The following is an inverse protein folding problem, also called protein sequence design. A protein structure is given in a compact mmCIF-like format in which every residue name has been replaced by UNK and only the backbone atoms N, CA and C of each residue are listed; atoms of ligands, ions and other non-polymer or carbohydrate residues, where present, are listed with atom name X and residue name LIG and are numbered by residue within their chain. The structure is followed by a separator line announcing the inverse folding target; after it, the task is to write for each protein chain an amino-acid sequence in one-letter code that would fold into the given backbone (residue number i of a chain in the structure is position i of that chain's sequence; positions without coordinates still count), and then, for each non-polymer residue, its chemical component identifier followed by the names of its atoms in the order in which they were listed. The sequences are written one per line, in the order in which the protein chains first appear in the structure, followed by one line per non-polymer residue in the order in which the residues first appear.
data_IF_068003505198
#
_entry.id   IF_068003505198
#
_cell.length_a   1.000
_cell.length_b   1.000
_cell.length_c   1.000
_cell.angle_alpha   90.00
_cell.angle_beta   90.00
_cell.angle_gamma   90.00
#
_symmetry.space_group_name_H-M   'P 1'
#
loop_
_entity.id
_entity.type
_entity.pdbx_description
1 polymer ?
#
# COMPACT_ATOMS: atom_id res chain seq x y z
N UNK A 1 40.43 -45.16 0.02
CA UNK A 1 40.45 -44.10 -0.40
C UNK A 1 39.30 -42.77 -0.39
N UNK A 2 39.68 -42.28 0.81
CA UNK A 2 38.70 -41.29 1.58
C UNK A 2 38.42 -40.00 0.58
N UNK A 3 36.66 -39.42 0.22
CA UNK A 3 36.33 -38.28 0.76
C UNK A 3 36.43 -37.49 -0.40
N UNK A 4 35.63 -37.00 -1.36
CA UNK A 4 34.94 -35.68 -1.06
C UNK A 4 33.94 -35.74 -2.00
N UNK A 5 32.75 -35.59 -1.64
CA UNK A 5 31.24 -35.56 -2.62
C UNK A 5 31.16 -34.24 -1.80
N UNK A 6 31.08 -33.20 -3.40
CA UNK A 6 31.09 -31.56 -3.04
C UNK A 6 29.36 -31.94 -3.13
N UNK A 7 28.39 -31.83 -1.91
CA UNK A 7 27.29 -31.13 -2.13
C UNK A 7 27.24 -29.50 -2.18
N UNK A 8 26.80 -28.97 -3.56
CA UNK A 8 26.12 -28.27 -3.60
C UNK A 8 24.93 -28.15 -2.85
N UNK A 9 24.93 -27.33 -2.02
CA UNK A 9 24.01 -26.14 -1.68
C UNK A 9 23.09 -25.38 -2.19
N UNK A 10 22.43 -26.06 -2.86
CA UNK A 10 21.32 -24.79 -3.43
C UNK A 10 20.54 -24.03 -2.09
N UNK A 11 20.90 -22.97 -1.89
CA UNK A 11 20.25 -21.93 -0.75
C UNK A 11 19.03 -22.03 -1.83
N UNK A 12 17.96 -21.84 -1.10
CA UNK A 12 16.86 -21.47 -1.77
C UNK A 12 17.03 -19.52 -1.29
N UNK A 13 17.18 -19.30 -2.70
CA UNK A 13 16.84 -18.18 -2.67
C UNK A 13 15.42 -17.64 -2.43
N UNK A 14 15.07 -17.90 -0.74
CA UNK A 14 13.44 -16.92 -0.65
C UNK A 14 13.66 -15.39 -1.29
N UNK A 15 13.09 -15.75 -2.71
CA UNK A 15 12.51 -14.53 -3.26
C UNK A 15 11.44 -13.92 -1.84
N UNK A 16 12.39 -12.80 -1.59
CA UNK A 16 10.76 -11.94 -0.89
C UNK A 16 10.29 -11.54 -1.27
N UNK A 17 8.85 -11.80 -1.33
CA UNK A 17 7.72 -11.14 -2.19
C UNK A 17 7.22 -9.93 -1.34
N UNK A 18 7.94 -9.31 -1.97
CA UNK A 18 8.09 -7.64 -1.38
C UNK A 18 6.18 -7.44 -1.11
N UNK A 19 5.91 -6.59 -0.06
CA UNK A 19 5.07 -6.06 -0.31
C UNK A 19 5.11 -4.64 -0.77
N UNK A 20 4.31 -4.00 -0.88
CA UNK A 20 4.44 -2.62 -1.62
C UNK A 20 3.79 -1.57 -0.96
N UNK A 21 4.54 -0.92 -0.43
CA UNK A 21 4.26 0.11 0.29
C UNK A 21 5.05 2.13 -0.34
N UNK A 22 3.63 2.40 0.02
CA UNK A 22 3.68 3.72 -0.51
C UNK A 22 3.77 4.84 0.44
N UNK A 23 3.61 6.40 0.74
CA UNK A 23 3.87 7.31 1.24
C UNK A 23 2.87 8.15 0.50
N UNK A 24 1.84 8.75 0.76
CA UNK A 24 1.42 9.54 0.49
C UNK A 24 0.76 11.22 1.04
N UNK A 25 1.35 11.79 0.31
CA UNK A 25 1.18 13.52 0.88
C UNK A 25 0.14 13.44 1.57
N UNK A 26 -0.61 14.50 2.56
CA UNK A 26 -1.87 14.71 2.84
C UNK A 26 -2.00 15.58 1.88
N UNK A 27 -3.98 15.42 1.30
CA UNK A 27 -4.77 15.59 -0.09
C UNK A 27 -4.78 17.30 0.25
N UNK A 28 -4.50 18.52 1.92
CA UNK A 28 -4.44 19.19 1.57
C UNK A 28 -3.65 19.68 2.87
N UNK A 29 -3.00 21.01 2.72
CA UNK A 29 -1.78 21.65 3.51
C UNK A 29 -2.30 21.98 4.85
N UNK A 30 -3.88 22.29 5.07
CA UNK A 30 -4.62 22.55 6.64
C UNK A 30 -4.60 21.56 7.06
N UNK A 31 -4.11 20.23 6.86
CA UNK A 31 -4.46 18.42 7.24
C UNK A 31 -3.59 18.04 7.61
N UNK A 32 -2.42 18.10 7.68
CA UNK A 32 -0.98 16.99 7.34
C UNK A 32 -1.08 16.16 8.24
N UNK A 33 -2.34 15.55 9.14
CA UNK A 33 -2.36 14.41 9.41
C UNK A 33 -2.88 13.33 9.20
N UNK A 34 -3.50 13.78 7.37
CA UNK A 34 -4.33 13.34 6.51
C UNK A 34 -3.45 12.51 5.46
N UNK A 35 -1.77 12.79 5.61
CA UNK A 35 -0.70 11.82 4.99
C UNK A 35 -0.99 10.60 5.72
N UNK A 36 -0.91 9.59 4.10
CA UNK A 36 -1.53 8.46 4.22
C UNK A 36 -0.31 7.35 3.91
N UNK A 37 -0.21 6.15 4.63
CA UNK A 37 0.33 5.00 4.42
C UNK A 37 0.22 3.81 3.97
N UNK A 38 -0.23 3.51 2.94
CA UNK A 38 -0.51 2.51 2.01
C UNK A 38 0.24 1.07 1.93
N UNK A 39 -0.18 0.31 2.36
CA UNK A 39 0.56 -1.38 2.07
C UNK A 39 -0.05 -2.01 1.19
N UNK A 40 0.25 -3.04 0.16
CA UNK A 40 -0.65 -3.34 -0.70
C UNK A 40 0.56 -5.57 0.04
N UNK A 41 -0.34 -5.97 0.49
CA UNK A 41 0.01 -7.30 1.32
C UNK A 41 0.41 -7.91 -0.79
N UNK A 42 1.88 -8.68 0.03
CA UNK A 42 1.86 -9.30 -1.56
C UNK A 42 1.07 -10.81 -1.56
N UNK A 43 0.99 -11.57 -3.04
CA UNK A 43 0.22 -11.81 -3.33
C UNK A 43 -1.28 -12.34 -2.80
N UNK A 44 -1.76 -11.15 -2.14
CA UNK A 44 -2.96 -11.45 -2.01
C UNK A 44 -3.91 -9.64 -2.76
N UNK A 45 -5.00 -9.58 -2.66
CA UNK A 45 -5.69 -8.35 -2.98
C UNK A 45 -6.44 -7.88 -1.71
N UNK A 46 -5.15 -7.71 -0.43
CA UNK A 46 -5.42 -6.94 1.04
C UNK A 46 -4.12 -6.34 0.88
N UNK A 47 -4.74 -5.19 1.92
CA UNK A 47 -3.49 -3.89 2.36
C UNK A 47 -3.79 -3.37 3.44
N UNK A 48 -2.91 -2.38 3.74
CA UNK A 48 -3.50 -1.50 4.79
C UNK A 48 -3.19 -0.64 4.92
N UNK A 49 -4.30 0.37 5.30
CA UNK A 49 -4.21 2.08 5.02
C UNK A 49 -3.85 2.40 6.93
N UNK A 50 -2.90 3.67 6.76
CA UNK A 50 -2.65 4.31 8.06
C UNK A 50 -2.70 5.99 7.69
N UNK A 51 -3.57 6.59 8.42
CA UNK A 51 -3.77 7.83 8.57
C UNK A 51 -4.06 8.43 9.37
N UNK A 52 -3.50 9.03 9.96
CA UNK A 52 -3.83 9.77 11.52
C UNK A 52 -4.32 8.52 12.93
N UNK A 53 -5.01 8.84 12.90
CA UNK A 53 -5.52 7.78 14.10
C UNK A 53 -5.92 6.44 13.03
N UNK A 54 -6.54 6.84 12.01
CA UNK A 54 -7.09 5.96 11.34
C UNK A 54 -5.76 4.38 10.68
N UNK A 55 -5.96 3.32 11.30
CA UNK A 55 -5.55 2.11 11.01
C UNK A 55 -6.31 1.11 10.40
N UNK A 56 -6.52 0.66 9.78
CA UNK A 56 -7.28 -0.33 8.74
C UNK A 56 -7.03 -1.29 7.59
N UNK A 57 -7.31 -2.81 7.98
CA UNK A 57 -7.05 -3.64 7.02
C UNK A 57 -8.40 -2.91 5.71
N UNK A 58 -7.81 -3.43 4.36
CA UNK A 58 -8.69 -2.81 3.47
C UNK A 58 -8.57 -4.15 2.04
N UNK A 59 -9.38 -3.88 1.62
CA UNK A 59 -9.16 -4.51 0.15
C UNK A 59 -8.56 -3.61 -0.95
N UNK A 60 -7.55 -4.22 -1.76
CA UNK A 60 -6.54 -3.94 -2.89
C UNK A 60 -6.95 -4.70 -4.01
N UNK A 61 -7.49 -3.53 -5.07
CA UNK A 61 -8.04 -3.78 -6.30
C UNK A 61 -6.68 -3.55 -7.36
N UNK A 62 -6.43 -4.43 -8.16
CA UNK A 62 -5.46 -3.80 -9.28
C UNK A 62 -6.21 -3.34 -10.62
N UNK A 63 -5.78 -2.18 -10.59
CA UNK A 63 -6.41 -1.39 -12.10
C UNK A 63 -5.09 -1.70 -13.55
N UNK A 64 -5.66 -0.97 -14.25
CA UNK A 64 -4.44 -0.78 -15.48
C UNK A 64 -3.08 0.09 -15.56
N UNK A 65 -3.41 1.37 -14.44
CA UNK A 65 -2.24 2.38 -13.95
C UNK A 65 -2.46 2.81 -12.67
N UNK A 66 -3.26 1.75 -11.60
CA UNK A 66 -3.97 2.26 -10.98
C UNK A 66 -3.45 1.35 -9.98
N UNK A 67 -3.64 1.27 -8.68
CA UNK A 67 -4.04 0.44 -7.21
C UNK A 67 -4.83 1.29 -6.13
N UNK A 68 -6.14 0.56 -6.18
CA UNK A 68 -7.43 1.08 -5.65
C UNK A 68 -6.74 0.43 -3.93
N UNK A 69 -7.49 0.93 -2.90
CA UNK A 69 -7.30 0.25 -1.34
C UNK A 69 -8.57 0.73 -1.17
N UNK A 70 -9.33 0.04 -0.67
CA UNK A 70 -10.75 0.47 -0.25
C UNK A 70 -11.12 -0.38 1.24
N UNK A 71 -11.28 0.88 1.92
CA UNK A 71 -11.86 0.34 3.43
C UNK A 71 -13.36 0.50 3.08
N UNK A 72 -14.63 -0.62 3.62
CA UNK A 72 -16.26 -0.39 3.45
C UNK A 72 -15.85 -0.53 4.89
N UNK A 73 -16.24 0.45 5.92
CA UNK A 73 -16.83 0.36 7.82
C UNK A 73 -18.02 0.60 7.82
N UNK A 74 -18.91 0.31 8.83
CA UNK A 74 -19.96 0.96 9.26
C UNK A 74 -20.82 1.79 9.01
N UNK A 75 -19.60 2.72 9.71
CA UNK A 75 -20.14 4.39 8.91
C UNK A 75 -19.43 4.71 8.15
N UNK A 76 -18.41 4.72 7.68
CA UNK A 76 -17.92 5.60 6.42
C UNK A 76 -16.97 4.43 5.46
N UNK A 77 -16.85 4.92 4.25
CA UNK A 77 -16.01 4.18 3.36
C UNK A 77 -14.23 5.19 3.06
N UNK A 78 -13.39 4.98 3.08
CA UNK A 78 -12.36 5.48 2.23
C UNK A 78 -12.25 4.50 1.05
N UNK A 79 -11.46 5.50 0.20
CA UNK A 79 -11.21 4.75 -0.77
C UNK A 79 -9.67 5.81 -1.26
N UNK A 80 -8.73 4.96 -1.59
CA UNK A 80 -7.10 5.63 -2.69
C UNK A 80 -7.09 4.92 -3.62
N UNK A 81 -7.23 5.87 -4.82
CA UNK A 81 -6.03 5.23 -6.46
C UNK A 81 -5.45 5.79 -5.94
N UNK A 82 -3.73 4.75 -5.82
CA UNK A 82 -2.48 4.98 -5.83
C UNK A 82 -2.37 5.20 -7.79
N UNK A 83 -1.39 6.10 -8.11
CA UNK A 83 -1.07 6.14 -9.53
C UNK A 83 0.29 5.88 -9.64
N UNK A 84 0.84 4.57 -9.76
CA UNK A 84 2.47 4.46 -9.17
C UNK A 84 2.83 4.93 -10.43
N UNK A 85 3.00 4.91 -11.12
CA UNK A 85 3.85 5.20 -12.39
C UNK A 85 3.41 7.25 -12.52
N UNK A 86 2.39 7.61 -12.16
CA UNK A 86 2.56 9.26 -11.46
C UNK A 86 3.22 9.58 -11.02
N UNK A 87 3.17 8.86 -9.40
CA UNK A 87 3.60 9.34 -8.54
C UNK A 87 2.48 10.04 -8.17
N UNK A 88 1.26 9.84 -7.76
CA UNK A 88 -0.04 10.51 -7.51
C UNK A 88 -0.90 9.82 -6.21
N UNK A 89 -2.05 10.69 -5.97
CA UNK A 89 -2.69 9.44 -5.17
C UNK A 89 -4.50 10.44 -6.06
N UNK A 90 -5.36 9.45 -6.04
CA UNK A 90 -7.08 10.46 -5.20
C UNK A 90 -7.55 9.85 -4.44
N UNK A 91 -7.73 10.78 -3.28
CA UNK A 91 -8.59 10.26 -1.71
C UNK A 91 -9.75 10.77 -2.05
N UNK A 92 -10.90 9.71 -1.64
CA UNK A 92 -11.94 9.96 -1.42
C UNK A 92 -12.84 9.02 -0.20
N UNK A 93 -13.19 10.10 0.84
CA UNK A 93 -14.02 9.13 1.66
C UNK A 93 -15.38 9.73 2.28
N UNK A 94 -16.64 8.89 2.32
CA UNK A 94 -18.43 9.27 2.42
C UNK A 94 -18.49 8.53 3.56
N UNK A 95 -19.42 8.92 4.03
CA UNK A 95 -20.38 8.27 5.29
C UNK A 95 -20.10 9.10 6.07
N UNK A 96 -19.87 9.18 8.06
CA UNK A 96 -19.39 10.09 8.93
C UNK A 96 -17.91 10.42 8.58
N UNK A 97 -17.24 10.31 7.94
CA UNK A 97 -16.21 10.76 7.39
C UNK A 97 -16.03 11.13 6.05
N UNK A 98 -16.40 12.37 5.73
CA UNK A 98 -16.78 12.76 3.80
C UNK A 98 -15.11 13.77 3.43
N UNK A 99 -15.19 13.81 2.38
CA UNK A 99 -13.87 14.37 1.80
C UNK A 99 -13.49 14.05 0.62
N UNK A 100 -12.74 14.60 -0.87
CA UNK A 100 -12.06 14.49 -1.67
C UNK A 100 -10.78 14.85 -1.85
N UNK A 101 -9.63 14.68 -2.60
CA UNK A 101 -8.39 15.26 -2.48
C UNK A 101 -8.08 14.43 -2.93
N UNK A 102 -6.42 14.84 -3.46
CA UNK A 102 -5.46 14.21 -4.51
C UNK A 102 -4.10 14.83 -3.90
N UNK A 103 -2.79 14.27 -4.20
CA UNK A 103 -1.41 14.38 -3.73
C UNK A 103 -0.39 13.99 -4.43
N UNK A 104 0.80 14.09 -4.17
CA UNK A 104 1.66 13.11 -4.32
C UNK A 104 2.24 11.43 -3.14
N UNK A 105 2.25 10.41 -4.39
CA UNK A 105 2.49 9.51 -3.46
C UNK A 105 3.63 8.67 -4.11
N UNK A 106 4.53 8.38 -3.03
CA UNK A 106 5.88 7.83 -3.52
C UNK A 106 5.83 6.48 -2.89
N UNK A 107 6.51 5.25 -3.56
CA UNK A 107 6.64 3.98 -3.78
C UNK A 107 8.22 4.15 -2.89
N UNK A 108 7.80 3.37 -1.75
CA UNK A 108 9.25 3.34 -0.65
C UNK A 108 9.79 1.72 -0.32
N UNK A 109 8.76 0.99 -1.42
CA UNK A 109 9.32 -0.30 -1.19
C UNK A 109 10.92 -0.56 -1.13
N UNK A 110 11.35 -1.45 -0.48
CA UNK A 110 12.86 -2.30 -0.03
C UNK A 110 13.81 -0.59 0.21
N UNK A 111 13.09 0.17 0.55
CA UNK A 111 14.18 1.37 1.50
C UNK A 111 14.05 1.58 2.39
#
# INVERSE_FOLDING_TARGET
MKKAALLLTLLPVTAFAEERVFECDAPDAEHPEMAARLVKYDGQQKGHITIGDIDKEVDVFPGLDTLTYLYIGDDYTLHYNVHPEKGTFDFSASGSKSGWGKGACKETTGQ
#
